data_IF_085238331955
#
_entry.id   IF_085238331955
#
_cell.length_a   1.000
_cell.length_b   1.000
_cell.length_c   1.000
_cell.angle_alpha   90.00
_cell.angle_beta   90.00
_cell.angle_gamma   90.00
#
_symmetry.space_group_name_H-M   'P 1'
#
loop_
_entity.id
_entity.type
_entity.pdbx_description
1 polymer ?
#
# COMPACT_ATOMS: atom_id res chain seq x y z
N UNK A 1 -35.71 -18.10 -2.47
CA UNK A 1 -35.50 -18.71 -1.04
C UNK A 1 -36.18 -17.33 -0.61
N UNK A 2 -36.74 -18.07 0.58
CA UNK A 2 -37.75 -17.06 1.63
C UNK A 2 -36.58 -16.64 2.64
N UNK A 3 -37.01 -15.43 3.43
CA UNK A 3 -35.72 -14.78 3.97
C UNK A 3 -35.36 -15.59 4.94
N UNK A 4 -36.44 -15.92 5.62
CA UNK A 4 -36.24 -17.26 6.56
C UNK A 4 -35.32 -18.35 5.93
N UNK A 5 -35.16 -18.73 4.93
CA UNK A 5 -34.59 -19.71 4.66
C UNK A 5 -33.00 -19.60 4.66
N UNK A 6 -32.85 -18.21 3.74
CA UNK A 6 -31.71 -17.41 4.14
C UNK A 6 -30.65 -17.33 5.22
N UNK A 7 -31.49 -16.17 6.03
CA UNK A 7 -31.15 -16.84 7.35
C UNK A 7 -30.87 -17.94 8.02
N UNK A 8 -31.74 -18.98 8.05
CA UNK A 8 -31.46 -20.65 8.50
C UNK A 8 -29.91 -20.68 8.18
N UNK A 9 -29.94 -20.64 6.61
CA UNK A 9 -28.40 -21.20 5.83
C UNK A 9 -27.63 -20.72 6.45
N UNK A 10 -27.41 -19.09 6.42
CA UNK A 10 -26.34 -18.47 6.84
C UNK A 10 -25.61 -18.63 8.31
N UNK A 11 -27.19 -18.93 9.49
CA UNK A 11 -26.72 -19.09 10.55
C UNK A 11 -26.02 -20.85 11.02
N UNK A 12 -26.67 -21.89 9.97
CA UNK A 12 -25.99 -23.17 10.05
C UNK A 12 -25.07 -23.14 9.52
N UNK A 13 -24.09 -22.35 8.36
CA UNK A 13 -23.10 -22.32 7.83
C UNK A 13 -21.94 -21.20 8.90
N UNK A 14 -22.85 -20.46 9.82
CA UNK A 14 -21.62 -20.24 10.55
C UNK A 14 -21.49 -20.52 11.56
N UNK A 15 -22.65 -21.66 11.96
CA UNK A 15 -22.47 -22.46 13.36
C UNK A 15 -20.80 -23.68 13.01
N UNK A 16 -21.49 -23.87 11.65
CA UNK A 16 -20.03 -24.96 11.17
C UNK A 16 -19.30 -24.45 10.80
N UNK A 17 -19.02 -23.13 10.57
CA UNK A 17 -17.71 -22.66 10.07
C UNK A 17 -17.54 -22.96 11.88
N UNK A 18 -17.58 -21.86 12.65
CA UNK A 18 -17.68 -21.57 14.39
C UNK A 18 -17.14 -22.49 14.70
N UNK A 19 -17.01 -24.08 14.88
CA UNK A 19 -17.37 -24.77 15.33
C UNK A 19 -15.73 -25.76 14.47
N UNK A 20 -15.85 -25.77 13.09
CA UNK A 20 -14.53 -25.93 12.44
C UNK A 20 -13.45 -24.98 13.14
N UNK A 21 -13.78 -23.70 13.16
CA UNK A 21 -12.90 -22.84 13.37
C UNK A 21 -12.48 -23.02 14.57
N UNK A 22 -12.88 -22.99 15.94
CA UNK A 22 -12.49 -23.52 17.01
C UNK A 22 -12.23 -24.32 17.11
N UNK A 23 -12.67 -25.65 16.37
CA UNK A 23 -11.90 -26.92 16.75
C UNK A 23 -10.32 -26.46 16.03
N UNK A 24 -9.91 -26.11 14.97
CA UNK A 24 -8.82 -25.91 14.64
C UNK A 24 -7.88 -24.93 15.42
N UNK A 25 -8.33 -23.90 16.24
CA UNK A 25 -7.67 -23.10 17.09
C UNK A 25 -7.01 -24.15 18.34
N UNK A 26 -8.09 -24.82 18.77
CA UNK A 26 -7.52 -25.91 19.63
C UNK A 26 -6.76 -27.00 19.69
N UNK A 27 -6.20 -27.10 18.14
CA UNK A 27 -4.70 -28.02 17.38
C UNK A 27 -3.94 -27.22 17.27
N UNK A 28 -3.73 -25.85 17.96
CA UNK A 28 -2.73 -25.07 17.90
C UNK A 28 -1.99 -25.26 18.85
N UNK A 29 -0.67 -24.91 18.58
CA UNK A 29 0.65 -24.90 19.84
C UNK A 29 -0.30 -24.32 21.09
N UNK A 30 -0.29 -24.31 22.70
CA UNK A 30 -0.13 -23.02 23.38
C UNK A 30 0.75 -22.03 23.56
N UNK A 31 0.12 -20.95 24.02
CA UNK A 31 1.12 -19.59 24.09
C UNK A 31 2.47 -20.24 25.01
N UNK A 32 3.44 -19.77 24.28
CA UNK A 32 4.78 -20.01 25.79
C UNK A 32 5.35 -21.12 25.13
N UNK A 33 5.05 -22.19 24.31
CA UNK A 33 5.88 -23.01 23.73
C UNK A 33 7.04 -22.98 22.95
N UNK A 34 8.14 -23.81 23.01
CA UNK A 34 9.46 -23.24 22.46
C UNK A 34 9.90 -23.44 21.14
N UNK A 35 8.94 -24.57 20.49
CA UNK A 35 8.71 -24.54 19.12
C UNK A 35 7.40 -24.68 19.18
N UNK A 36 7.11 -23.86 17.49
CA UNK A 36 6.31 -24.19 16.29
C UNK A 36 6.62 -24.33 14.83
N UNK A 37 5.69 -25.08 14.68
CA UNK A 37 5.60 -25.88 13.90
C UNK A 37 5.50 -24.81 12.32
N UNK A 38 4.88 -23.72 12.57
CA UNK A 38 5.73 -22.63 11.48
C UNK A 38 6.24 -22.03 11.37
N UNK A 39 6.65 -21.63 12.65
CA UNK A 39 7.85 -20.38 12.71
C UNK A 39 9.09 -20.77 12.92
N UNK A 40 8.89 -22.74 13.22
CA UNK A 40 10.39 -23.21 12.51
C UNK A 40 10.92 -23.18 11.19
N UNK A 41 9.44 -23.17 10.59
CA UNK A 41 9.76 -23.87 9.24
C UNK A 41 10.36 -22.05 8.60
N UNK A 42 9.23 -21.19 9.05
CA UNK A 42 9.54 -19.68 8.54
C UNK A 42 11.10 -18.94 8.60
N UNK A 43 11.12 -19.55 9.87
CA UNK A 43 12.95 -19.12 10.25
C UNK A 43 13.52 -20.04 9.68
N UNK A 44 13.79 -21.52 9.29
CA UNK A 44 14.50 -21.82 8.71
C UNK A 44 15.23 -21.66 7.41
N UNK A 45 13.64 -21.36 6.41
CA UNK A 45 13.40 -20.92 5.37
C UNK A 45 14.11 -19.75 4.74
N UNK A 46 14.23 -18.63 6.08
CA UNK A 46 14.34 -17.24 6.19
C UNK A 46 15.94 -16.91 6.06
N UNK A 47 16.47 -17.92 6.75
CA UNK A 47 17.95 -18.39 6.77
C UNK A 47 18.77 -19.00 5.96
N UNK A 48 17.67 -19.92 5.21
CA UNK A 48 17.88 -20.34 3.83
C UNK A 48 18.53 -19.26 2.57
N UNK A 49 17.51 -18.49 3.08
CA UNK A 49 17.47 -17.35 1.34
C UNK A 49 18.43 -16.37 2.24
N UNK A 50 18.82 -16.31 2.95
CA UNK A 50 19.48 -14.83 3.65
C UNK A 50 18.63 -14.03 4.10
N UNK A 51 18.00 -14.24 4.23
CA UNK A 51 16.81 -12.95 4.86
C UNK A 51 17.19 -12.59 6.07
N UNK A 52 17.54 -11.51 7.18
CA UNK A 52 17.39 -11.57 7.69
C UNK A 52 16.19 -11.00 8.85
N UNK A 53 15.19 -10.44 8.22
CA UNK A 53 13.92 -10.12 8.31
C UNK A 53 12.94 -11.23 8.14
N UNK A 54 12.94 -12.30 9.11
CA UNK A 54 12.05 -13.09 8.80
C UNK A 54 10.78 -13.08 7.91
N UNK A 55 9.77 -12.09 8.66
CA UNK A 55 8.50 -11.30 8.37
C UNK A 55 8.75 -10.89 7.08
N UNK A 56 9.62 -10.38 6.12
CA UNK A 56 9.91 -9.75 4.97
C UNK A 56 10.19 -11.43 3.88
N UNK A 57 10.61 -12.77 4.57
CA UNK A 57 11.10 -13.74 3.82
C UNK A 57 9.66 -14.41 3.98
N UNK A 58 8.46 -14.27 4.88
CA UNK A 58 7.54 -14.82 4.90
C UNK A 58 6.99 -14.14 3.67
N UNK A 59 6.35 -12.87 3.43
CA UNK A 59 5.92 -11.81 2.51
C UNK A 59 6.26 -12.22 1.27
N UNK A 60 7.77 -12.38 0.90
CA UNK A 60 8.58 -11.89 -0.61
C UNK A 60 8.32 -13.29 -0.97
N UNK A 61 9.28 -14.30 0.07
CA UNK A 61 9.51 -15.84 -0.62
C UNK A 61 8.62 -17.25 -0.56
N UNK A 62 7.76 -16.40 0.50
CA UNK A 62 7.47 -17.73 1.09
C UNK A 62 5.33 -17.90 0.76
N UNK A 63 5.08 -16.81 0.94
CA UNK A 63 3.58 -16.24 0.60
C UNK A 63 3.61 -14.98 -0.18
N UNK A 64 4.13 -15.04 -1.19
CA UNK A 64 4.95 -13.69 -2.25
C UNK A 64 3.28 -13.66 -3.04
N UNK A 65 2.27 -14.39 -3.08
CA UNK A 65 1.13 -14.21 -3.90
C UNK A 65 0.01 -13.91 -2.95
N UNK A 66 0.49 -13.88 -1.52
CA UNK A 66 -0.42 -13.37 -0.90
C UNK A 66 -0.40 -11.71 -0.55
N UNK A 67 1.08 -11.41 -1.27
CA UNK A 67 1.78 -9.87 -0.87
C UNK A 67 1.07 -9.55 -2.24
N UNK A 68 1.51 -10.22 -3.37
CA UNK A 68 0.83 -9.59 -4.84
C UNK A 68 -0.54 -9.12 -4.79
N UNK A 69 -1.42 -10.26 -3.86
CA UNK A 69 -3.03 -10.02 -3.99
C UNK A 69 -3.30 -8.86 -2.77
N UNK A 70 -2.87 -8.05 -1.91
CA UNK A 70 -2.78 -7.18 -1.15
C UNK A 70 -1.94 -6.10 -1.80
N UNK A 71 -1.15 -5.98 -2.58
CA UNK A 71 -1.10 -4.78 -3.37
C UNK A 71 -2.11 -4.47 -4.59
N UNK A 72 -2.32 -5.83 -5.58
CA UNK A 72 -3.51 -5.30 -6.16
C UNK A 72 -4.76 -5.24 -5.60
N UNK A 73 -4.98 -5.16 -4.57
CA UNK A 73 -5.98 -4.76 -3.56
C UNK A 73 -5.95 -3.01 -3.85
N UNK A 74 -4.85 -2.83 -3.29
CA UNK A 74 -4.43 -1.63 -2.87
C UNK A 74 -4.46 -0.74 -4.82
N UNK A 75 -4.30 -1.33 -5.37
CA UNK A 75 -3.90 -0.53 -6.67
C UNK A 75 -5.58 -0.99 -7.23
N UNK A 76 -6.21 -1.54 -7.09
CA UNK A 76 -7.48 -1.73 -7.68
C UNK A 76 -8.59 -0.76 -6.85
N UNK A 77 -7.89 -0.73 -5.15
CA UNK A 77 -8.94 0.50 -4.77
C UNK A 77 -8.34 2.53 -5.15
N UNK A 78 -7.23 2.43 -5.30
CA UNK A 78 -7.00 3.47 -5.41
C UNK A 78 -7.68 3.72 -7.52
N UNK A 79 -7.30 2.75 -8.53
CA UNK A 79 -7.91 3.10 -9.46
C UNK A 79 -9.52 3.26 -9.28
N UNK A 80 -10.01 2.37 -8.55
CA UNK A 80 -11.37 2.84 -7.81
C UNK A 80 -11.58 4.19 -7.89
N UNK A 81 -11.32 4.65 -6.82
CA UNK A 81 -11.09 6.05 -6.25
C UNK A 81 -11.14 7.37 -7.11
N UNK A 82 -9.67 6.77 -8.34
CA UNK A 82 -9.84 7.30 -9.30
C UNK A 82 -10.92 7.59 -10.38
N UNK A 83 -11.51 6.56 -10.67
CA UNK A 83 -12.49 6.60 -11.41
C UNK A 83 -14.15 6.98 -10.92
N UNK A 84 -14.27 6.82 -9.65
CA UNK A 84 -15.33 7.03 -8.83
C UNK A 84 -15.53 8.55 -8.57
N UNK A 85 -14.18 9.45 -8.13
CA UNK A 85 -14.14 10.84 -7.66
C UNK A 85 -13.44 11.45 -8.71
N UNK A 86 -13.78 11.05 -10.46
CA UNK A 86 -13.51 11.80 -11.21
C UNK A 86 -14.49 12.87 -11.64
N UNK A 87 -13.94 13.95 -11.35
CA UNK A 87 -15.02 15.33 -11.58
C UNK A 87 -16.29 14.67 -12.76
N UNK A 88 -17.16 15.01 -11.90
CA UNK A 88 -19.01 14.91 -12.84
C UNK A 88 -18.57 16.12 -13.72
N UNK A 89 -19.18 15.94 -15.12
CA UNK A 89 -19.46 17.48 -15.72
C UNK A 89 -20.12 18.52 -14.86
N UNK A 90 -20.88 18.44 -14.48
CA UNK A 90 -21.76 19.79 -13.73
C UNK A 90 -20.84 20.30 -12.40
N UNK A 91 -19.63 20.11 -12.02
CA UNK A 91 -18.72 20.44 -11.13
C UNK A 91 -18.20 21.23 -11.51
N UNK A 92 -18.17 22.46 -10.52
CA UNK A 92 -17.52 23.39 -10.82
C UNK A 92 -15.71 23.59 -10.22
N UNK A 93 -14.61 23.80 -10.55
CA UNK A 93 -13.70 23.66 -9.51
C UNK A 93 -13.02 25.29 -9.27
N UNK A 94 -13.27 25.26 -7.98
CA UNK A 94 -12.68 26.52 -7.34
C UNK A 94 -11.50 26.51 -6.83
N UNK A 95 -10.60 27.59 -7.14
CA UNK A 95 -9.23 28.06 -6.44
C UNK A 95 -9.24 27.66 -4.66
N UNK A 96 -8.50 26.59 -4.23
CA UNK A 96 -8.56 26.40 -2.90
C UNK A 96 -7.89 28.11 -2.46
N UNK A 97 -9.15 28.29 -1.34
CA UNK A 97 -8.83 29.54 -0.32
C UNK A 97 -7.55 29.48 0.05
N UNK A 98 -6.62 30.45 0.34
CA UNK A 98 -5.76 30.31 1.14
C UNK A 98 -5.60 29.93 2.90
N UNK A 99 -5.37 28.88 2.89
CA UNK A 99 -5.09 28.57 4.92
C UNK A 99 -4.13 29.46 5.44
N UNK A 100 -4.04 30.13 6.70
CA UNK A 100 -3.39 30.59 7.20
C UNK A 100 -3.09 29.19 8.17
N UNK A 101 -1.91 28.86 7.59
CA UNK A 101 -0.77 28.78 8.79
C UNK A 101 -0.04 29.44 9.23
N UNK A 102 0.06 28.53 10.97
CA UNK A 102 0.87 29.46 11.82
C UNK A 102 2.69 29.26 11.49
N UNK A 103 3.46 30.06 11.70
CA UNK A 103 4.45 30.16 11.59
C UNK A 103 5.53 28.82 11.93
N UNK A 104 4.85 28.25 13.13
CA UNK A 104 5.30 27.06 14.02
C UNK A 104 5.19 26.21 13.78
N UNK A 105 4.29 25.79 12.41
CA UNK A 105 3.54 24.75 12.10
C UNK A 105 4.59 24.55 10.36
N UNK A 106 4.53 25.45 10.16
CA UNK A 106 5.27 26.03 8.99
C UNK A 106 7.00 25.49 8.98
N UNK A 107 7.52 25.67 10.16
CA UNK A 107 9.37 25.44 10.56
C UNK A 107 9.02 23.93 11.30
N UNK A 108 8.19 23.62 11.90
CA UNK A 108 7.93 22.16 11.82
C UNK A 108 7.33 21.03 11.28
N UNK A 109 7.24 21.47 9.93
CA UNK A 109 6.16 20.56 8.93
C UNK A 109 7.81 21.16 8.21
N UNK A 110 8.47 21.90 7.82
CA UNK A 110 9.20 21.98 7.14
C UNK A 110 10.79 21.08 7.42
N UNK A 111 10.89 21.04 8.40
CA UNK A 111 11.77 20.25 9.38
C UNK A 111 11.60 18.46 9.25
N UNK A 112 10.56 18.42 9.54
CA UNK A 112 9.51 17.05 9.54
C UNK A 112 9.45 16.24 8.09
N UNK A 113 9.24 16.87 7.24
CA UNK A 113 8.88 16.84 5.75
C UNK A 113 10.50 15.49 5.39
N UNK A 114 11.32 16.28 5.61
CA UNK A 114 12.81 15.27 4.82
C UNK A 114 13.22 14.48 5.81
N UNK A 115 12.86 14.45 7.19
CA UNK A 115 13.38 13.28 8.10
C UNK A 115 12.23 12.30 7.97
N UNK A 116 10.88 13.01 7.61
CA UNK A 116 9.94 11.76 7.40
C UNK A 116 9.79 10.74 5.88
N UNK A 117 10.46 11.89 5.04
CA UNK A 117 10.88 10.87 3.79
C UNK A 117 12.28 10.06 3.56
N UNK A 118 12.91 10.74 4.64
CA UNK A 118 14.67 9.70 4.80
C UNK A 118 14.30 8.70 5.78
N UNK A 119 13.03 8.43 6.61
CA UNK A 119 12.90 7.57 7.42
C UNK A 119 12.25 6.57 6.28
N UNK A 120 10.73 6.63 5.71
CA UNK A 120 10.25 5.85 4.54
C UNK A 120 11.49 5.57 3.98
N UNK A 121 12.01 6.04 2.54
CA UNK A 121 13.63 5.96 2.38
C UNK A 121 14.32 4.37 2.71
N UNK A 122 14.80 4.49 4.02
CA UNK A 122 15.47 3.88 5.42
C UNK A 122 14.38 2.62 5.45
N UNK A 123 12.85 2.69 5.90
CA UNK A 123 12.51 1.12 5.82
C UNK A 123 12.28 0.32 4.58
N UNK A 124 12.11 1.08 3.79
CA UNK A 124 12.19 0.15 2.47
C UNK A 124 13.44 -0.51 2.22
N UNK A 125 14.10 0.51 1.73
CA UNK A 125 15.71 -0.12 1.57
C UNK A 125 16.15 -1.11 2.69
N UNK A 126 16.01 -0.96 3.56
CA UNK A 126 16.13 -2.47 4.80
C UNK A 126 14.88 -3.42 5.33
N UNK A 127 14.10 -3.44 3.97
CA UNK A 127 13.25 -4.21 4.44
C UNK A 127 13.50 -5.63 4.38
N UNK A 128 14.59 -6.41 4.11
CA UNK A 128 15.17 -7.37 4.21
C UNK A 128 16.03 -7.89 5.40
N UNK A 129 16.35 -6.80 6.10
CA UNK A 129 17.05 -6.67 7.24
C UNK A 129 16.34 -6.43 8.61
N UNK A 130 15.71 -5.25 8.83
CA UNK A 130 14.95 -4.78 9.64
C UNK A 130 13.48 -4.76 9.83
N UNK A 131 12.82 -4.56 10.92
CA UNK A 131 10.98 -4.65 10.83
C UNK A 131 10.59 -3.42 9.46
N UNK A 132 9.44 -4.07 9.42
CA UNK A 132 8.89 -3.11 8.33
C UNK A 132 8.89 -3.59 6.99
N UNK A 133 9.29 -2.81 5.66
CA UNK A 133 9.37 -3.17 4.29
C UNK A 133 8.21 -2.31 3.65
N UNK A 134 8.08 -2.58 2.52
CA UNK A 134 8.09 -1.53 1.31
C UNK A 134 6.44 -1.12 1.95
N UNK A 135 5.39 -1.62 2.41
CA UNK A 135 4.31 -0.91 2.37
C UNK A 135 4.26 -0.41 3.51
N UNK A 136 4.80 -0.43 4.67
CA UNK A 136 5.16 0.99 5.94
C UNK A 136 5.67 1.95 5.50
N UNK A 137 6.73 1.80 4.82
CA UNK A 137 7.92 2.63 4.04
C UNK A 137 7.41 3.54 3.10
N UNK A 138 6.39 2.86 2.48
CA UNK A 138 5.78 3.52 1.29
C UNK A 138 4.39 4.41 2.34
N UNK A 139 3.99 4.02 2.87
CA UNK A 139 3.01 4.84 3.89
C UNK A 139 3.94 5.88 4.58
N UNK A 140 4.89 5.44 5.22
CA UNK A 140 5.84 7.49 5.50
C UNK A 140 6.12 7.82 4.52
N UNK A 141 6.18 7.49 2.77
CA UNK A 141 6.81 8.41 2.25
C UNK A 141 5.39 8.91 2.28
N UNK A 142 4.54 8.34 1.45
CA UNK A 142 3.27 9.47 1.51
C UNK A 142 2.72 10.04 2.49
N UNK A 143 3.33 9.70 3.48
CA UNK A 143 2.63 10.88 4.70
C UNK A 143 3.66 11.99 4.97
N UNK A 144 4.98 12.12 4.55
CA UNK A 144 6.16 12.67 4.16
C UNK A 144 5.40 13.62 3.39
N UNK A 145 5.48 13.43 1.83
CA UNK A 145 4.47 14.36 0.93
C UNK A 145 3.51 14.87 1.46
N UNK A 146 2.22 14.48 2.29
CA UNK A 146 1.26 15.03 2.76
C UNK A 146 1.63 15.79 3.89
N UNK A 147 2.64 15.94 4.55
CA UNK A 147 2.84 16.76 5.45
C UNK A 147 3.05 18.26 4.64
N UNK A 148 3.24 18.14 3.64
CA UNK A 148 3.34 19.94 2.97
C UNK A 148 1.80 20.55 3.25
N UNK A 149 0.76 19.79 2.96
CA UNK A 149 -0.54 20.44 3.11
C UNK A 149 -0.75 20.85 4.36
N UNK A 150 -0.40 20.07 5.50
CA UNK A 150 0.05 20.27 6.62
C UNK A 150 0.29 21.67 6.83
N UNK A 151 1.65 21.72 6.68
CA UNK A 151 2.95 22.66 7.26
C UNK A 151 2.82 23.61 6.04
N UNK A 152 2.32 23.93 4.74
CA UNK A 152 2.17 24.96 4.47
C UNK A 152 0.91 25.58 3.45
N UNK A 153 0.29 25.05 2.60
CA UNK A 153 -0.87 25.20 2.40
C UNK A 153 -1.40 24.18 1.07
N UNK A 154 -2.29 23.55 0.93
CA UNK A 154 -2.87 22.61 -0.69
C UNK A 154 -2.40 23.41 -1.92
N UNK A 155 -2.05 24.62 -2.08
CA UNK A 155 -1.20 24.95 -3.55
C UNK A 155 0.01 24.60 -3.54
N UNK A 156 0.72 24.44 -1.93
CA UNK A 156 2.52 23.53 -2.11
C UNK A 156 2.20 22.30 -2.26
N UNK A 157 1.20 21.63 -1.75
CA UNK A 157 0.93 20.03 -1.84
C UNK A 157 0.90 19.98 -3.86
N UNK A 158 -0.45 20.74 -4.01
CA UNK A 158 -0.36 20.61 -5.27
C UNK A 158 0.89 20.16 -6.40
N UNK A 159 1.55 21.64 -5.84
CA UNK A 159 2.96 21.57 -6.70
C UNK A 159 4.38 20.51 -6.61
N UNK A 160 4.11 19.58 -5.40
CA UNK A 160 4.78 18.80 -5.10
C UNK A 160 5.07 17.46 -5.34
N UNK A 161 3.26 17.60 -5.49
CA UNK A 161 2.42 16.52 -5.43
C UNK A 161 1.86 16.36 -7.37
N UNK A 162 3.32 16.17 -8.69
CA UNK A 162 2.93 15.49 -9.75
C UNK A 162 1.31 14.64 -9.96
N UNK A 163 -0.06 14.14 -9.68
CA UNK A 163 -0.66 13.45 -10.10
C UNK A 163 -0.43 12.12 -10.68
N UNK A 164 0.16 12.93 -12.30
CA UNK A 164 0.15 11.53 -13.44
C UNK A 164 1.61 10.90 -13.08
N UNK A 165 2.46 11.66 -12.47
CA UNK A 165 3.65 10.48 -12.10
C UNK A 165 3.56 10.04 -11.29
N UNK A 166 2.88 10.25 -10.43
CA UNK A 166 2.45 9.41 -8.69
C UNK A 166 1.20 7.88 -9.32
N UNK A 167 0.52 8.53 -10.36
CA UNK A 167 -0.14 7.52 -11.08
C UNK A 167 0.65 6.21 -11.63
N UNK A 168 1.22 6.62 -12.52
CA UNK A 168 2.10 6.45 -13.40
C UNK A 168 3.25 4.98 -12.61
N UNK A 169 3.77 5.89 -11.42
CA UNK A 169 4.48 4.79 -10.53
C UNK A 169 3.76 4.16 -9.51
N UNK A 170 2.31 4.15 -9.44
CA UNK A 170 1.65 3.31 -8.41
C UNK A 170 1.19 1.93 -9.74
N UNK A 171 1.06 1.83 -11.01
CA UNK A 171 0.80 1.16 -12.50
C UNK A 171 2.56 0.66 -12.56
N UNK A 172 3.41 1.54 -12.39
CA UNK A 172 4.83 0.62 -12.47
C UNK A 172 5.47 0.09 -11.07
N UNK A 173 4.98 0.25 -10.00
CA UNK A 173 5.10 -0.54 -8.86
C UNK A 173 4.45 -1.83 -9.18
N UNK A 174 3.34 -1.89 -9.40
CA UNK A 174 2.19 -2.89 -9.16
C UNK A 174 2.86 -3.75 -10.08
N UNK A 175 2.96 -2.86 -11.37
CA UNK A 175 3.30 -3.84 -12.77
C UNK A 175 5.18 -4.82 -12.39
N UNK A 176 5.65 -3.82 -11.94
CA UNK A 176 7.33 -4.48 -11.43
C UNK A 176 7.12 -5.31 -10.61
N UNK A 177 6.23 -5.37 -9.07
CA UNK A 177 6.20 -6.70 -8.57
C UNK A 177 5.62 -8.24 -9.57
N UNK A 178 5.11 -8.17 -10.67
CA UNK A 178 4.47 -8.81 -11.59
C UNK A 178 5.11 -9.12 -12.58
N UNK A 179 6.10 -8.77 -13.09
CA UNK A 179 7.35 -8.61 -14.18
C UNK A 179 8.57 -9.42 -13.37
N UNK A 180 8.80 -8.93 -11.96
CA UNK A 180 10.19 -9.51 -11.17
C UNK A 180 9.35 -11.27 -11.43
N UNK A 181 8.31 -11.34 -10.41
CA UNK A 181 7.55 -12.89 -10.49
C UNK A 181 7.77 -13.69 -11.57
N UNK A 182 7.51 -13.24 -12.74
CA UNK A 182 7.87 -13.98 -14.14
C UNK A 182 9.38 -13.76 -14.79
N UNK A 183 10.36 -13.57 -14.02
CA UNK A 183 11.97 -13.72 -14.34
C UNK A 183 12.39 -15.11 -13.86
N UNK A 184 11.36 -15.50 -12.64
CA UNK A 184 11.47 -17.26 -12.00
C UNK A 184 10.66 -17.78 -12.71
N UNK A 185 9.69 -17.77 -13.77
CA UNK A 185 8.68 -18.48 -14.86
C UNK A 185 10.30 -18.89 -16.04
N UNK A 186 10.79 -17.72 -16.40
CA UNK A 186 12.08 -17.62 -17.31
C UNK A 186 12.94 -18.54 -17.48
N UNK A 187 12.73 -18.34 -16.21
CA UNK A 187 14.53 -18.77 -15.57
C UNK A 187 14.21 -20.57 -15.46
N UNK A 188 12.47 -21.34 -15.82
CA UNK A 188 12.49 -22.44 -15.84
C UNK A 188 11.96 -22.59 -14.42
N UNK A 189 12.21 -21.95 -13.48
CA UNK A 189 11.39 -21.73 -12.13
C UNK A 189 9.91 -21.59 -11.57
N UNK A 190 9.43 -21.64 -10.40
CA UNK A 190 8.70 -21.26 -10.15
C UNK A 190 8.27 -19.92 -9.71
N UNK A 191 6.86 -19.17 -10.68
CA UNK A 191 6.72 -18.01 -10.14
C UNK A 191 7.51 -17.40 -8.67
N UNK A 192 7.89 -16.51 -9.21
CA UNK A 192 8.60 -15.49 -7.39
C UNK A 192 9.82 -16.43 -7.27
N UNK A 193 10.03 -17.48 -7.96
CA UNK A 193 11.06 -18.65 -7.17
C UNK A 193 12.34 -17.50 -7.57
N UNK A 194 13.75 -17.32 -6.46
CA UNK A 194 14.51 -16.28 -6.42
C UNK A 194 15.48 -16.76 -7.42
N UNK A 195 16.14 -16.35 -8.62
CA UNK A 195 16.54 -16.31 -9.49
C UNK A 195 17.64 -15.63 -9.85
N UNK A 196 17.86 -14.63 -8.13
CA UNK A 196 19.41 -13.64 -8.20
C UNK A 196 20.16 -14.22 -6.61
N UNK A 197 20.82 -13.99 -6.84
CA UNK A 197 22.34 -14.20 -6.11
C UNK A 197 21.97 -13.94 -4.62
N UNK A 198 22.21 -14.75 -3.36
CA UNK A 198 21.15 -14.15 -2.40
C UNK A 198 22.10 -13.49 -1.35
N UNK A 199 23.98 -12.69 -1.91
CA UNK A 199 24.50 -11.90 -1.54
C UNK A 199 24.73 -12.54 -0.05
N UNK A 200 25.14 -11.41 1.01
CA UNK A 200 25.72 -11.76 2.37
C UNK A 200 25.02 -11.63 3.36
N UNK A 201 24.57 -12.60 4.24
CA UNK A 201 23.19 -12.45 5.11
C UNK A 201 24.22 -11.22 6.06
N UNK A 202 23.01 -9.77 6.22
CA UNK A 202 23.31 -9.27 7.25
C UNK A 202 23.54 -8.20 6.58
N UNK A 203 23.55 -8.06 4.89
CA UNK A 203 24.39 -6.62 4.41
C UNK A 203 22.74 -6.18 3.40
N UNK A 204 23.09 -5.08 3.14
CA UNK A 204 21.94 -4.60 1.77
C UNK A 204 21.23 -5.47 1.00
N UNK A 205 22.45 -5.72 0.14
CA UNK A 205 22.91 -6.90 -0.69
C UNK A 205 22.09 -8.47 -0.71
N UNK A 206 21.94 -8.74 0.74
CA UNK A 206 21.03 -10.05 1.17
C UNK A 206 19.57 -10.58 0.57
N UNK A 207 19.05 -11.40 0.39
CA UNK A 207 17.99 -11.92 -0.08
C UNK A 207 17.78 -11.79 -1.92
N UNK A 208 18.48 -11.87 -2.32
CA UNK A 208 18.05 -12.00 -3.72
C UNK A 208 17.54 -11.12 -4.31
N UNK A 209 15.90 -11.69 -4.96
CA UNK A 209 14.82 -10.78 -5.22
C UNK A 209 14.10 -10.05 -4.48
N UNK A 210 14.45 -10.60 -2.85
CA UNK A 210 13.26 -9.95 -1.74
C UNK A 210 13.54 -8.21 -1.61
N UNK A 211 14.47 -8.08 -2.03
CA UNK A 211 14.64 -6.03 -1.75
C UNK A 211 13.99 -5.20 -2.74
N UNK A 212 14.14 -6.19 -4.29
CA UNK A 212 13.48 -5.85 -5.25
C UNK A 212 12.01 -5.89 -5.45
N UNK A 213 11.18 -6.58 -4.85
CA UNK A 213 10.05 -6.80 -4.62
C UNK A 213 9.59 -5.67 -3.62
N UNK A 214 10.12 -6.05 -2.63
CA UNK A 214 9.80 -4.73 -1.44
C UNK A 214 9.57 -3.66 -2.09
N UNK A 215 10.65 -2.76 -2.84
CA UNK A 215 10.93 -1.67 -3.58
C UNK A 215 9.76 -1.83 -4.23
N UNK A 216 9.53 -2.58 -5.12
CA UNK A 216 7.94 -2.07 -6.03
C UNK A 216 7.17 -2.03 -5.31
N UNK A 217 6.74 -2.90 -4.24
CA UNK A 217 6.15 -2.89 -3.05
C UNK A 217 5.89 -1.21 -2.41
N UNK A 218 7.26 -0.93 -2.38
CA UNK A 218 7.07 0.26 -1.64
C UNK A 218 6.74 1.53 -2.39
N UNK A 219 7.14 1.53 -3.75
CA UNK A 219 7.16 2.62 -4.90
C UNK A 219 5.58 2.78 -5.37
N UNK A 220 4.83 1.36 -5.76
CA UNK A 220 3.39 1.35 -5.59
C UNK A 220 2.41 1.84 -4.02
N UNK A 221 3.06 1.39 -3.32
CA UNK A 221 2.01 1.97 -2.14
C UNK A 221 2.27 3.24 -1.20
N UNK A 222 3.75 3.93 -1.83
CA UNK A 222 3.73 5.22 -1.39
C UNK A 222 2.90 6.18 -2.62
N UNK A 223 2.92 6.08 -3.47
CA UNK A 223 2.14 6.36 -4.83
C UNK A 223 0.88 6.26 -5.14
N UNK A 224 0.36 5.09 -4.23
CA UNK A 224 -1.15 5.08 -4.71
C UNK A 224 -1.53 5.65 -3.77
N UNK A 225 -1.28 5.85 -2.10
CA UNK A 225 -1.30 6.30 -1.13
C UNK A 225 -1.54 7.68 -1.33
N UNK A 226 -0.47 8.17 -2.24
CA UNK A 226 -0.54 9.64 -2.58
C UNK A 226 -1.60 9.90 -3.54
N UNK A 227 -1.74 9.16 -4.21
CA UNK A 227 -3.10 9.53 -5.36
C UNK A 227 -4.47 8.99 -4.82
N UNK A 228 -4.47 8.52 -3.66
CA UNK A 228 -5.95 8.16 -3.34
C UNK A 228 -6.34 9.02 -2.28
N UNK A 229 -4.99 9.70 -1.04
CA UNK A 229 -5.73 11.39 -0.50
C UNK A 229 -5.74 12.20 -1.11
N UNK A 230 -5.32 12.28 -2.61
CA UNK A 230 -5.48 13.56 -3.39
C UNK A 230 -7.42 13.31 -3.80
N UNK A 231 -7.25 12.44 -4.41
CA UNK A 231 -8.70 12.36 -4.80
C UNK A 231 -9.61 12.85 -3.95
N UNK A 232 -9.38 12.43 -2.89
CA UNK A 232 -10.52 12.74 -1.33
C UNK A 232 -9.92 14.68 -1.08
N UNK A 233 -8.59 14.66 -1.13
CA UNK A 233 -8.15 16.56 -0.79
C UNK A 233 -8.92 17.10 -1.77
N UNK A 234 -8.65 16.58 -3.31
CA UNK A 234 -9.22 17.86 -4.71
C UNK A 234 -10.66 17.55 -4.32
N UNK A 235 -11.54 16.68 -4.02
CA UNK A 235 -12.77 16.61 -4.22
C UNK A 235 -13.55 17.41 -2.63
N UNK A 236 -12.52 16.97 -1.91
CA UNK A 236 -12.73 18.19 -0.31
C UNK A 236 -13.07 19.77 -0.54
N UNK A 237 -11.55 20.37 -1.72
CA UNK A 237 -11.51 21.42 -1.50
C UNK A 237 -11.48 22.17 -2.73
N UNK A 238 -11.40 21.73 -3.77
CA UNK A 238 -11.63 22.24 -4.87
C UNK A 238 -12.75 22.06 -5.68
N UNK A 239 -14.10 20.75 -5.12
CA UNK A 239 -15.26 21.08 -6.09
C UNK A 239 -16.19 21.35 -5.01
N UNK A 240 -17.12 22.72 -5.65
CA UNK A 240 -18.16 23.29 -5.27
C UNK A 240 -19.40 22.75 -5.88
N UNK A 241 -20.34 22.53 -5.37
CA UNK A 241 -21.94 21.87 -5.76
C UNK A 241 -22.20 23.33 -6.88
N UNK A 242 -22.88 23.02 -7.66
CA UNK A 242 -23.13 23.93 -8.42
C UNK A 242 -24.20 24.75 -7.87
N UNK A 243 -24.20 26.40 -7.92
CA UNK A 243 -24.83 27.16 -7.45
C UNK A 243 -26.07 27.09 -7.91
N UNK A 244 -27.38 26.51 -6.92
CA UNK A 244 -28.77 26.76 -7.21
C UNK A 244 -29.28 28.14 -7.79
N UNK A 245 -28.59 29.10 -8.61
CA UNK A 245 -28.87 30.35 -9.48
C UNK A 245 -28.51 30.61 -10.27
N UNK A 246 -27.20 29.45 -11.16
CA UNK A 246 -26.95 29.68 -12.45
C UNK A 246 -28.35 29.17 -12.98
N UNK A 247 -28.20 30.24 -14.04
CA UNK A 247 -29.60 30.31 -15.10
C UNK A 247 -29.32 29.01 -15.99
N UNK A 248 -30.64 28.16 -16.42
CA UNK A 248 -30.03 26.87 -17.24
C UNK A 248 -29.68 27.32 -18.53
N UNK A 249 -28.08 26.47 -18.51
CA UNK A 249 -27.02 26.78 -19.97
C UNK A 249 -27.98 26.57 -21.26
N UNK A 250 -28.68 27.66 -21.74
CA UNK A 250 -29.51 27.13 -22.90
C UNK A 250 -28.87 26.02 -24.04
N UNK A 251 -28.86 25.28 -24.47
CA UNK A 251 -28.19 24.36 -25.20
C UNK A 251 -28.15 25.14 -26.85
N UNK A 252 -27.25 25.19 -26.78
CA UNK A 252 -26.70 25.89 -28.25
C UNK A 252 -26.25 24.60 -29.35
N UNK A 253 -27.34 24.66 -30.41
CA UNK A 253 -27.01 23.48 -31.33
C UNK A 253 -25.72 23.15 -31.92
#
# INVERSE_FOLDING_TARGET
MSRRVRVLLFLSAAVVFAVAFTAACTGLPHFGTQSHPYGDRAVHAALQHRTANVISAVNFDQRALDTLGEESILFGAVLGAVALLRRARDENRGAPEPGRVLPSTLLLGAGLLPVTVLVGVYIVAHGQLSPGGGFQGGVVLATGLHLAYVAADYRVLRRVRPLAVFSALDAVGAGAFTALGLAGLIAGAAYLQNVLPLGTFGRLSSAGLVPLVNAAVGVEVASGVIVLIAQFLDQAVEIAPPDDNSPPQEAGT
#
